data_IF_765142675629
#
_entry.id   IF_765142675629
#
_cell.length_a   1.000
_cell.length_b   1.000
_cell.length_c   1.000
_cell.angle_alpha   90.00
_cell.angle_beta   90.00
_cell.angle_gamma   90.00
#
_symmetry.space_group_name_H-M   'P 1'
#
loop_
_entity.id
_entity.type
_entity.pdbx_description
1 polymer ?
#
# COMPACT_ATOMS: atom_id res chain seq x y z
N UNK A 1 -31.18 -28.36 13.07
CA UNK A 1 -29.37 -28.07 13.17
C UNK A 1 -29.27 -27.74 11.30
N UNK A 2 -29.74 -28.99 10.82
CA UNK A 2 -29.40 -28.47 9.10
C UNK A 2 -30.37 -26.92 8.81
N UNK A 3 -31.34 -26.56 9.38
CA UNK A 3 -31.92 -25.25 9.01
C UNK A 3 -30.95 -24.08 9.20
N UNK A 4 -30.39 -24.47 10.86
CA UNK A 4 -30.14 -23.14 11.32
C UNK A 4 -28.67 -23.56 10.79
N UNK A 5 -27.71 -24.14 9.67
CA UNK A 5 -26.51 -24.16 9.32
C UNK A 5 -27.14 -23.26 7.64
N UNK A 6 -27.96 -23.88 7.23
CA UNK A 6 -28.67 -23.08 6.00
C UNK A 6 -28.84 -21.54 6.11
N UNK A 7 -29.23 -21.48 7.51
CA UNK A 7 -29.28 -19.73 7.75
C UNK A 7 -28.30 -19.20 7.84
N UNK A 8 -27.61 -19.40 8.37
CA UNK A 8 -26.14 -19.33 8.73
C UNK A 8 -25.18 -19.09 7.30
N UNK A 9 -25.90 -20.05 6.91
CA UNK A 9 -24.78 -19.69 5.03
C UNK A 9 -25.77 -18.38 4.10
N UNK A 10 -26.48 -18.38 4.50
CA UNK A 10 -27.52 -17.84 3.71
C UNK A 10 -26.95 -16.33 4.06
N UNK A 11 -26.74 -16.03 5.33
CA UNK A 11 -26.15 -14.89 5.89
C UNK A 11 -25.37 -14.34 5.66
N UNK A 12 -23.75 -15.52 6.02
CA UNK A 12 -22.72 -14.91 5.65
C UNK A 12 -22.48 -14.69 4.05
N UNK A 13 -23.50 -15.80 3.13
CA UNK A 13 -23.19 -15.27 1.37
C UNK A 13 -23.76 -14.12 1.52
N UNK A 14 -25.11 -13.61 2.23
CA UNK A 14 -25.18 -11.86 1.93
C UNK A 14 -24.35 -11.06 2.70
N UNK A 15 -23.74 -11.17 3.32
CA UNK A 15 -22.61 -10.30 4.10
C UNK A 15 -21.66 -10.31 3.36
N UNK A 16 -21.18 -11.40 2.53
CA UNK A 16 -19.82 -11.58 1.86
C UNK A 16 -20.28 -10.44 0.40
N UNK A 17 -21.41 -10.63 -0.23
CA UNK A 17 -21.99 -9.97 -1.71
C UNK A 17 -21.97 -7.98 -0.96
N UNK A 18 -22.34 -7.31 0.26
CA UNK A 18 -22.34 -6.83 0.67
C UNK A 18 -21.01 -6.56 0.60
N UNK A 19 -20.00 -7.00 1.13
CA UNK A 19 -18.36 -6.50 1.38
C UNK A 19 -18.03 -6.38 0.19
N UNK A 20 -18.26 -7.47 -1.18
CA UNK A 20 -18.18 -6.97 -2.57
C UNK A 20 -18.74 -5.96 -3.44
N UNK A 21 -19.96 -5.66 -2.92
CA UNK A 21 -20.06 -3.81 -3.15
C UNK A 21 -19.82 -3.45 -2.50
N UNK A 22 -19.13 -2.72 -1.58
CA UNK A 22 -18.12 -2.08 -0.44
C UNK A 22 -16.97 -1.82 -1.39
N UNK A 23 -16.24 -3.51 -1.37
CA UNK A 23 -14.85 -3.76 -2.31
C UNK A 23 -14.84 -2.50 -3.31
N UNK A 24 -15.80 -3.14 -4.08
CA UNK A 24 -16.03 -1.99 -5.39
C UNK A 24 -16.32 -0.66 -5.65
N UNK A 25 -16.98 -0.55 -4.16
CA UNK A 25 -16.90 0.99 -4.47
C UNK A 25 -15.92 1.72 -3.78
N UNK A 26 -15.30 1.00 -2.70
CA UNK A 26 -13.51 1.74 -2.49
C UNK A 26 -13.12 1.65 -3.56
N UNK A 27 -12.77 0.80 -4.38
CA UNK A 27 -11.99 0.50 -5.89
C UNK A 27 -12.22 2.02 -7.27
N UNK A 28 -13.42 1.69 -6.72
CA UNK A 28 -14.02 3.01 -7.74
C UNK A 28 -13.75 4.59 -7.48
N UNK A 29 -14.11 4.48 -5.33
CA UNK A 29 -13.65 6.09 -5.11
C UNK A 29 -11.78 6.04 -4.93
N UNK A 30 -11.53 5.22 -4.85
CA UNK A 30 -9.58 4.79 -4.60
C UNK A 30 -9.19 5.94 -6.06
N UNK A 31 -10.30 5.30 -7.42
CA UNK A 31 -9.76 5.89 -8.72
C UNK A 31 -9.72 7.40 -9.12
N UNK A 32 -10.66 7.72 -8.25
CA UNK A 32 -11.80 9.22 -8.00
C UNK A 32 -10.28 10.11 -7.24
N UNK A 33 -10.09 9.52 -5.98
CA UNK A 33 -8.83 9.90 -5.42
C UNK A 33 -7.61 9.99 -5.86
N UNK A 34 -7.90 9.23 -6.36
CA UNK A 34 -6.06 9.68 -7.64
C UNK A 34 -6.54 10.62 -8.58
N UNK A 35 -7.15 10.85 -9.43
CA UNK A 35 -7.84 11.53 -10.53
C UNK A 35 -8.02 13.07 -9.36
N UNK A 36 -8.07 13.53 -8.65
CA UNK A 36 -8.75 14.36 -7.95
C UNK A 36 -6.86 15.09 -7.15
N UNK A 37 -6.64 13.96 -6.72
CA UNK A 37 -5.00 14.41 -6.54
C UNK A 37 -3.80 15.07 -7.56
N UNK A 38 -4.17 14.16 -8.43
CA UNK A 38 -3.52 14.69 -9.59
C UNK A 38 -3.68 15.79 -10.06
N UNK A 39 -5.04 16.30 -10.30
CA UNK A 39 -6.21 17.84 -10.67
C UNK A 39 -5.48 18.79 -9.43
N UNK A 40 -5.56 18.40 -7.93
CA UNK A 40 -4.94 19.63 -7.19
C UNK A 40 -3.80 20.07 -7.49
N UNK A 41 -2.86 18.84 -7.84
CA UNK A 41 -1.34 18.69 -8.01
C UNK A 41 -1.36 20.15 -9.30
N UNK A 42 -1.79 19.17 -10.43
CA UNK A 42 -1.76 20.32 -12.18
C UNK A 42 -2.26 22.23 -11.12
N UNK A 43 -3.10 21.94 -10.54
CA UNK A 43 -3.36 23.52 -10.06
C UNK A 43 -2.56 23.97 -9.40
N UNK A 44 -1.73 23.31 -8.37
CA UNK A 44 -0.87 23.81 -7.61
C UNK A 44 0.08 24.73 -8.64
N UNK A 45 0.66 23.60 -9.59
CA UNK A 45 1.42 24.16 -10.34
C UNK A 45 0.99 25.30 -10.93
N UNK A 46 -0.31 25.27 -11.55
CA UNK A 46 -0.64 26.58 -12.38
C UNK A 46 -0.44 27.94 -11.33
N UNK A 47 -1.07 27.92 -10.36
CA UNK A 47 -1.20 28.49 -8.91
C UNK A 47 0.18 29.02 -9.04
N UNK A 48 1.14 28.23 -8.87
CA UNK A 48 2.38 28.70 -8.70
C UNK A 48 3.14 29.27 -9.93
N UNK A 49 2.88 28.49 -11.17
CA UNK A 49 3.18 29.64 -12.29
C UNK A 49 2.84 30.88 -12.42
N UNK A 50 1.40 30.94 -12.46
CA UNK A 50 1.10 32.35 -12.35
C UNK A 50 1.08 33.49 -11.09
N UNK A 51 1.20 32.75 -10.42
CA UNK A 51 2.26 33.89 -8.77
C UNK A 51 3.21 34.77 -9.24
N UNK A 52 4.14 33.59 -10.24
CA UNK A 52 5.57 34.00 -10.04
C UNK A 52 5.64 34.98 -11.73
N UNK A 53 4.96 34.67 -12.58
CA UNK A 53 4.39 35.64 -13.73
C UNK A 53 3.52 36.82 -14.49
N UNK A 54 2.30 36.36 -13.19
CA UNK A 54 0.87 37.33 -12.77
C UNK A 54 0.57 37.40 -11.83
N UNK A 55 1.36 38.09 -10.77
CA UNK A 55 0.87 37.87 -9.56
C UNK A 55 -0.38 38.69 -9.02
N UNK A 56 -0.96 39.29 -9.85
CA UNK A 56 -2.68 40.25 -9.60
C UNK A 56 -3.64 39.74 -10.69
N UNK A 57 -3.70 38.39 -10.87
CA UNK A 57 -4.94 38.30 -12.13
C UNK A 57 -5.92 37.57 -11.40
N UNK A 58 -7.04 38.11 -11.78
CA UNK A 58 -8.20 37.00 -11.18
C UNK A 58 -8.29 35.57 -11.49
N UNK A 59 -7.85 35.26 -12.58
CA UNK A 59 -7.51 33.77 -12.60
C UNK A 59 -6.69 32.94 -11.84
N UNK A 60 -6.18 33.88 -10.59
CA UNK A 60 -5.37 33.13 -9.75
C UNK A 60 -6.59 32.87 -8.40
N UNK A 61 -7.43 33.70 -8.07
CA UNK A 61 -8.21 33.59 -7.26
C UNK A 61 -9.26 32.43 -7.56
N UNK A 62 -9.93 32.34 -8.91
CA UNK A 62 -10.45 31.41 -9.80
C UNK A 62 -9.96 30.09 -9.59
N UNK A 63 -8.52 29.82 -9.81
CA UNK A 63 -7.76 28.87 -9.46
C UNK A 63 -8.12 28.54 -8.44
N UNK A 64 -7.63 29.39 -7.50
CA UNK A 64 -7.73 28.81 -5.75
C UNK A 64 -8.94 28.51 -4.81
N UNK A 65 -9.96 28.61 -5.49
CA UNK A 65 -11.29 28.61 -5.09
C UNK A 65 -11.43 27.03 -5.73
N UNK A 66 -11.13 26.78 -7.24
CA UNK A 66 -11.17 25.18 -7.57
C UNK A 66 -10.32 24.82 -6.83
N UNK A 67 -9.19 24.99 -5.99
CA UNK A 67 -8.31 23.96 -5.57
C UNK A 67 -8.67 23.88 -4.31
N UNK A 68 -9.96 24.27 -3.71
CA UNK A 68 -10.35 24.00 -2.31
C UNK A 68 -11.40 23.68 -2.77
N UNK A 69 -12.52 23.53 -3.60
CA UNK A 69 -13.60 22.82 -3.83
C UNK A 69 -13.03 21.27 -3.64
N UNK A 70 -11.71 21.30 -4.84
CA UNK A 70 -11.49 19.82 -4.61
C UNK A 70 -10.69 19.03 -3.86
N UNK A 71 -10.15 19.70 -2.81
CA UNK A 71 -9.38 19.70 -1.51
C UNK A 71 -10.65 19.02 -0.21
N UNK A 72 -11.51 19.68 -0.82
CA UNK A 72 -13.04 19.41 -0.07
C UNK A 72 -13.72 18.21 -0.42
N UNK A 73 -13.77 17.93 -1.52
CA UNK A 73 -14.15 16.27 -2.38
C UNK A 73 -13.58 15.22 -2.21
N UNK A 74 -11.72 15.90 -1.94
CA UNK A 74 -11.03 14.76 -1.57
C UNK A 74 -11.08 13.85 -0.13
N UNK A 75 -11.44 15.41 0.76
CA UNK A 75 -11.77 14.78 2.62
C UNK A 75 -13.24 14.22 2.00
N UNK A 76 -14.29 14.51 1.45
CA UNK A 76 -15.22 13.74 1.69
C UNK A 76 -15.07 11.91 1.20
N UNK A 77 -14.69 11.65 0.30
CA UNK A 77 -14.13 10.11 -0.29
C UNK A 77 -13.00 9.63 0.81
N UNK A 78 -12.07 10.24 1.22
CA UNK A 78 -11.28 9.90 2.29
C UNK A 78 -12.23 9.32 3.26
N UNK A 79 -12.85 9.89 3.94
CA UNK A 79 -13.95 9.67 4.88
C UNK A 79 -14.84 8.83 4.45
N UNK A 80 -15.12 8.39 3.25
CA UNK A 80 -16.16 7.43 2.81
C UNK A 80 -15.09 6.02 2.56
N UNK A 81 -13.76 5.64 2.38
CA UNK A 81 -13.17 5.40 2.31
C UNK A 81 -12.88 4.34 3.84
N UNK A 82 -12.66 5.23 4.95
CA UNK A 82 -12.39 5.22 6.26
C UNK A 82 -13.98 4.26 6.53
N UNK A 83 -14.83 5.01 6.32
CA UNK A 83 -16.33 4.33 6.49
C UNK A 83 -16.90 2.47 5.89
N UNK A 84 -15.95 2.45 4.86
CA UNK A 84 -15.79 1.31 4.24
C UNK A 84 -14.87 -0.16 4.87
N UNK A 85 -13.95 0.95 5.15
CA UNK A 85 -12.98 -0.03 6.15
C UNK A 85 -12.99 -0.37 7.84
N UNK A 86 -14.23 0.65 8.19
CA UNK A 86 -14.48 0.15 9.51
C UNK A 86 -15.61 -0.69 9.88
N UNK A 87 -16.46 -0.95 8.96
CA UNK A 87 -18.10 -1.84 8.79
C UNK A 87 -17.61 -2.68 8.30
N UNK A 88 -17.60 -4.11 9.04
CA UNK A 88 -17.71 -5.59 8.50
C UNK A 88 -16.55 -6.53 8.75
N UNK A 89 -15.55 -6.35 9.24
CA UNK A 89 -14.43 -7.67 9.52
C UNK A 89 -14.99 -8.31 10.37
N UNK A 90 -15.19 -7.57 11.84
CA UNK A 90 -15.51 -8.66 13.16
C UNK A 90 -16.90 -9.53 12.91
N UNK A 91 -17.75 -8.75 12.36
CA UNK A 91 -19.02 -9.61 11.91
C UNK A 91 -18.95 -10.70 11.05
N UNK A 92 -18.10 -10.75 10.10
CA UNK A 92 -17.78 -11.80 9.16
C UNK A 92 -17.09 -12.73 9.88
N UNK A 93 -15.90 -12.49 10.64
CA UNK A 93 -15.35 -13.42 11.42
C UNK A 93 -16.19 -14.04 12.37
N UNK A 94 -17.33 -13.32 13.21
CA UNK A 94 -18.08 -14.00 14.10
C UNK A 94 -18.71 -15.18 13.52
N UNK A 95 -19.56 -14.52 12.07
CA UNK A 95 -20.66 -15.82 10.85
C UNK A 95 -19.79 -16.64 10.81
N UNK A 96 -18.24 -16.63 10.68
CA UNK A 96 -17.60 -17.51 10.19
C UNK A 96 -17.42 -18.32 11.48
N UNK A 97 -17.39 -18.06 12.37
CA UNK A 97 -16.59 -18.83 13.36
C UNK A 97 -17.83 -19.76 13.89
N UNK A 98 -19.28 -19.26 13.61
CA UNK A 98 -20.89 -19.93 14.12
C UNK A 98 -21.10 -21.08 13.43
N UNK A 99 -20.68 -20.48 11.92
CA UNK A 99 -20.82 -21.81 11.16
C UNK A 99 -20.08 -22.49 11.01
N UNK A 100 -18.60 -22.83 11.55
CA UNK A 100 -17.29 -23.44 11.87
C UNK A 100 -18.10 -24.10 13.30
N UNK A 101 -18.53 -23.51 14.11
CA UNK A 101 -19.07 -24.70 15.57
C UNK A 101 -20.38 -25.15 15.21
N UNK A 102 -21.14 -24.88 14.19
CA UNK A 102 -22.19 -25.76 13.77
C UNK A 102 -22.25 -27.05 12.73
N UNK A 103 -20.45 -26.45 11.99
CA UNK A 103 -20.52 -27.82 11.23
C UNK A 103 -19.76 -28.86 11.76
N UNK A 104 -18.99 -28.20 12.76
CA UNK A 104 -18.31 -29.43 13.60
C UNK A 104 -19.56 -30.36 13.95
N UNK A 105 -20.25 -29.95 14.51
CA UNK A 105 -21.37 -30.47 14.83
C UNK A 105 -22.57 -31.59 14.53
N UNK A 106 -22.67 -30.95 12.69
CA UNK A 106 -23.45 -31.87 11.94
C UNK A 106 -22.78 -32.73 11.07
N UNK A 107 -21.66 -32.35 10.78
CA UNK A 107 -20.39 -33.22 9.87
C UNK A 107 -18.88 -33.68 10.95
N UNK A 108 -18.88 -33.99 12.07
CA UNK A 108 -17.46 -34.72 12.41
C UNK A 108 -16.42 -34.74 11.80
N UNK A 109 -17.14 -35.89 10.59
CA UNK A 109 -15.66 -36.50 9.84
C UNK A 109 -15.21 -35.07 8.74
N UNK A 110 -16.11 -34.39 8.90
CA UNK A 110 -15.64 -33.27 7.70
C UNK A 110 -14.48 -32.64 8.43
N UNK A 111 -14.40 -32.09 10.26
CA UNK A 111 -13.78 -31.04 10.66
C UNK A 111 -11.85 -30.94 10.45
N UNK A 112 -12.06 -32.33 10.04
CA UNK A 112 -10.06 -32.30 9.80
C UNK A 112 -9.69 -31.82 8.34
N UNK A 113 -10.95 -31.86 7.19
CA UNK A 113 -10.78 -31.29 5.97
C UNK A 113 -10.97 -29.71 6.41
N UNK A 114 -11.51 -29.20 6.72
CA UNK A 114 -12.06 -27.60 7.18
C UNK A 114 -10.67 -27.10 7.45
N UNK A 115 -9.89 -27.38 9.29
CA UNK A 115 -8.99 -27.92 9.47
C UNK A 115 -7.74 -27.15 8.88
N UNK A 116 -7.84 -28.37 8.30
CA UNK A 116 -6.53 -27.85 6.92
C UNK A 116 -6.75 -26.71 6.02
N UNK A 117 -8.06 -26.45 5.47
CA UNK A 117 -8.61 -25.26 4.42
C UNK A 117 -8.53 -24.24 4.98
N UNK A 118 -8.73 -23.80 6.64
CA UNK A 118 -9.24 -22.88 7.28
C UNK A 118 -7.34 -22.37 7.65
N UNK A 119 -6.80 -23.65 7.91
CA UNK A 119 -5.05 -22.76 8.70
C UNK A 119 -4.43 -22.54 7.22
N UNK A 120 -4.82 -22.99 5.67
CA UNK A 120 -3.95 -22.77 4.70
C UNK A 120 -4.57 -21.04 4.65
N UNK A 121 -5.98 -20.84 4.66
CA UNK A 121 -6.54 -19.23 4.94
C UNK A 121 -5.63 -18.46 5.41
N UNK A 122 -5.70 -18.50 6.92
CA UNK A 122 -5.72 -18.20 7.85
C UNK A 122 -4.04 -17.71 7.58
N UNK A 123 -3.15 -18.85 7.67
CA UNK A 123 -1.72 -18.01 6.62
C UNK A 123 -1.78 -17.56 5.50
N UNK A 124 -2.37 -17.66 4.89
CA UNK A 124 -2.52 -16.95 3.18
C UNK A 124 -2.98 -15.58 3.27
N UNK A 125 -3.75 -15.02 4.30
CA UNK A 125 -4.39 -13.74 4.85
C UNK A 125 -2.94 -12.97 5.60
N UNK A 126 -2.25 -14.21 6.74
CA UNK A 126 -1.18 -13.23 7.23
C UNK A 126 -0.37 -12.92 6.24
N UNK A 127 0.42 -13.74 5.55
CA UNK A 127 1.38 -13.24 4.96
C UNK A 127 0.88 -12.33 3.58
N UNK A 128 -0.37 -12.28 3.16
CA UNK A 128 -0.56 -10.96 2.11
C UNK A 128 -0.99 -9.86 2.90
N UNK A 129 -1.24 -9.39 4.37
CA UNK A 129 -1.08 -8.73 4.86
C UNK A 129 0.24 -8.38 5.41
N UNK A 130 1.45 -8.80 5.58
CA UNK A 130 2.68 -8.68 5.78
C UNK A 130 3.24 -8.29 4.68
N UNK A 131 3.34 -8.86 3.16
CA UNK A 131 3.59 -8.10 2.30
C UNK A 131 2.59 -7.06 2.04
N UNK A 132 1.79 -6.68 1.60
CA UNK A 132 1.10 -5.40 1.72
C UNK A 132 1.46 -4.33 2.73
N UNK A 133 1.79 -4.85 4.28
CA UNK A 133 2.51 -3.42 5.07
C UNK A 133 3.66 -3.23 4.82
N UNK A 134 4.57 -4.48 4.34
CA UNK A 134 5.59 -4.43 4.11
C UNK A 134 6.13 -3.29 2.38
N UNK A 135 5.32 -3.44 1.80
CA UNK A 135 5.09 -2.51 0.55
C UNK A 135 4.58 -1.45 0.84
N UNK A 136 3.82 -0.87 1.74
CA UNK A 136 3.49 0.42 2.25
C UNK A 136 4.84 1.48 2.89
N UNK A 137 5.29 0.53 3.92
CA UNK A 137 6.67 1.17 5.04
C UNK A 137 7.51 1.44 3.53
N UNK A 138 7.58 0.39 2.23
CA UNK A 138 8.98 0.69 1.75
C UNK A 138 8.97 2.18 0.53
N UNK A 139 7.05 2.73 0.43
CA UNK A 139 7.34 3.71 -0.13
C UNK A 139 8.53 5.18 0.27
N UNK A 140 8.38 5.50 1.35
CA UNK A 140 8.73 6.01 1.90
C UNK A 140 10.29 6.34 1.38
N UNK A 141 11.03 5.12 1.88
CA UNK A 141 12.13 4.93 1.55
C UNK A 141 12.76 5.12 -0.02
N UNK A 142 11.47 4.12 -0.99
CA UNK A 142 11.52 4.47 -1.81
C UNK A 142 11.30 5.73 -2.70
N UNK A 143 10.64 6.57 -1.97
CA UNK A 143 10.58 8.28 -2.41
C UNK A 143 12.09 8.76 -2.35
N UNK A 144 12.47 8.39 -1.08
CA UNK A 144 14.03 9.06 -0.60
C UNK A 144 14.71 8.89 -1.37
N UNK A 145 14.95 8.07 -2.24
CA UNK A 145 15.63 7.30 -2.78
C UNK A 145 15.68 7.98 -3.93
N UNK A 146 14.73 7.67 -4.96
CA UNK A 146 14.19 8.47 -5.85
C UNK A 146 14.81 9.80 -5.70
N UNK A 147 14.24 10.84 -5.06
CA UNK A 147 14.71 12.41 -4.54
C UNK A 147 16.18 12.40 -4.38
N UNK A 148 16.96 11.44 -4.11
CA UNK A 148 18.47 11.53 -4.69
C UNK A 148 19.16 11.46 -5.98
N UNK A 149 17.79 10.93 -6.57
CA UNK A 149 18.88 10.88 -8.09
C UNK A 149 18.45 11.65 -9.07
N UNK A 150 17.77 12.36 -8.36
CA UNK A 150 17.04 13.94 -8.91
C UNK A 150 17.57 15.04 -8.57
N UNK A 151 18.12 15.11 -6.93
CA UNK A 151 19.30 16.18 -6.68
C UNK A 151 20.53 16.14 -7.59
N UNK A 152 20.50 15.38 -8.10
CA UNK A 152 22.04 15.32 -8.95
C UNK A 152 21.66 16.22 -10.65
N UNK A 153 20.48 16.00 -10.85
CA UNK A 153 19.71 16.57 -12.09
C UNK A 153 19.92 18.27 -12.48
N UNK A 154 19.77 19.01 -10.93
CA UNK A 154 20.40 20.33 -10.62
C UNK A 154 21.10 20.77 -11.23
N UNK A 155 21.26 21.30 -11.76
CA UNK A 155 22.83 21.80 -12.69
C UNK A 155 22.04 23.40 -12.24
N UNK A 156 23.24 24.46 -12.43
CA UNK A 156 23.58 25.72 -12.83
C UNK A 156 22.40 26.81 -11.45
N UNK A 157 22.59 27.46 -11.79
CA UNK A 157 22.33 28.83 -10.53
C UNK A 157 20.75 28.71 -10.02
N UNK A 158 20.38 27.77 -9.96
CA UNK A 158 18.66 27.25 -9.48
C UNK A 158 19.25 26.59 -8.06
N UNK A 159 20.65 25.93 -8.14
CA UNK A 159 20.99 24.93 -6.81
C UNK A 159 21.46 26.19 -6.06
N UNK A 160 21.72 27.36 -6.54
CA UNK A 160 22.44 28.52 -5.57
C UNK A 160 21.12 29.43 -5.39
N UNK A 161 20.51 29.81 -5.72
CA UNK A 161 19.36 30.64 -5.14
C UNK A 161 18.25 29.40 -4.51
N UNK A 162 18.43 28.45 -4.37
CA UNK A 162 17.41 27.33 -3.02
C UNK A 162 17.83 27.41 -2.13
N UNK A 163 19.89 27.86 -2.14
CA UNK A 163 20.54 27.62 -0.66
C UNK A 163 20.77 26.39 -0.74
N UNK A 164 20.80 25.37 -1.71
CA UNK A 164 20.70 23.65 -1.44
C UNK A 164 22.10 23.49 -1.57
N UNK A 165 23.08 23.40 -1.02
CA UNK A 165 24.61 22.35 -1.68
C UNK A 165 24.34 21.73 -1.65
N UNK A 166 24.50 21.25 -2.98
CA UNK A 166 24.72 19.17 -3.67
C UNK A 166 25.30 18.37 -2.86
N UNK A 167 25.91 18.37 -2.13
CA UNK A 167 26.69 17.51 -1.12
C UNK A 167 25.50 17.61 0.26
N UNK A 168 25.03 19.02 0.68
CA UNK A 168 24.34 18.87 1.99
C UNK A 168 22.88 18.08 1.64
N UNK A 169 22.26 18.30 0.55
CA UNK A 169 21.53 17.69 0.11
C UNK A 169 21.12 16.16 -0.23
N UNK A 170 22.24 15.83 -0.46
CA UNK A 170 23.45 14.61 -1.12
C UNK A 170 23.10 13.51 0.77
N UNK A 171 23.99 14.29 1.81
CA UNK A 171 23.64 13.90 2.98
C UNK A 171 22.47 13.46 3.64
N UNK A 172 21.55 14.59 3.20
CA UNK A 172 20.47 14.32 3.57
C UNK A 172 19.76 13.08 3.05
N UNK A 173 19.94 13.01 2.23
CA UNK A 173 19.21 12.09 1.39
C UNK A 173 19.41 10.89 2.15
N UNK A 174 20.54 10.33 1.91
CA UNK A 174 21.91 9.36 2.29
C UNK A 174 20.99 9.30 4.25
N UNK A 175 21.12 10.20 4.85
CA UNK A 175 20.76 9.89 6.35
C UNK A 175 19.12 9.48 6.38
N UNK A 176 18.80 10.22 5.91
CA UNK A 176 17.10 9.95 5.59
C UNK A 176 16.81 8.36 5.42
N UNK A 177 17.20 8.41 4.27
CA UNK A 177 17.14 6.62 3.67
C UNK A 177 17.67 5.67 5.07
N UNK A 178 19.19 6.03 5.59
CA UNK A 178 19.41 5.20 6.56
C UNK A 178 18.60 5.17 7.69
N UNK A 179 17.91 6.08 8.41
CA UNK A 179 16.53 5.92 9.18
C UNK A 179 15.77 5.34 8.95
N UNK A 180 15.31 5.48 7.28
CA UNK A 180 14.00 4.30 7.16
C UNK A 180 14.38 3.05 6.79
N UNK A 181 15.51 2.76 6.32
CA UNK A 181 15.85 1.37 5.89
C UNK A 181 16.66 0.88 7.70
N UNK A 182 16.73 1.24 8.44
CA UNK A 182 16.86 0.83 10.15
C UNK A 182 15.35 0.32 10.31
N UNK A 183 14.38 1.11 10.22
CA UNK A 183 13.14 1.19 10.45
C UNK A 183 12.21 0.17 10.00
N UNK A 184 13.03 -0.32 8.45
CA UNK A 184 12.56 -1.13 7.38
C UNK A 184 13.23 -2.70 7.95
N UNK A 185 14.24 -2.81 8.29
CA UNK A 185 15.05 -4.24 9.12
C UNK A 185 13.87 -5.24 10.35
N UNK A 186 13.48 -4.28 10.97
CA UNK A 186 12.18 -5.08 12.08
C UNK A 186 11.27 -5.29 11.61
N UNK A 187 10.49 -5.29 10.28
CA UNK A 187 9.53 -5.47 9.29
C UNK A 187 9.67 -6.53 8.53
N UNK A 188 10.68 -6.81 8.29
CA UNK A 188 10.79 -7.76 7.04
C UNK A 188 11.52 -9.53 7.43
N UNK A 189 10.90 -10.51 6.81
CA UNK A 189 11.05 -11.41 6.77
C UNK A 189 11.71 -11.92 5.50
N UNK A 190 11.79 -11.01 4.40
CA UNK A 190 12.37 -11.69 3.36
C UNK A 190 14.48 -11.70 3.69
N UNK A 191 14.65 -12.70 3.43
CA UNK A 191 16.70 -12.46 3.17
C UNK A 191 17.28 -11.72 2.43
N UNK A 192 16.25 -11.34 1.65
CA UNK A 192 17.31 -10.69 -0.36
C UNK A 192 16.95 -9.21 0.01
N UNK A 193 15.52 -8.77 0.94
CA UNK A 193 15.41 -7.46 1.63
C UNK A 193 16.76 -7.09 2.53
N UNK A 194 16.76 -8.29 3.72
CA UNK A 194 17.51 -8.10 4.77
C UNK A 194 18.81 -7.43 4.03
N UNK A 195 19.51 -8.51 3.54
CA UNK A 195 21.07 -8.14 2.78
C UNK A 195 21.12 -7.15 1.72
N UNK A 196 20.40 -6.83 1.48
CA UNK A 196 19.90 -5.40 0.64
C UNK A 196 19.90 -4.28 1.48
N UNK A 197 19.27 -4.01 2.61
CA UNK A 197 19.21 -2.52 3.43
C UNK A 197 20.41 -3.19 4.23
N UNK A 198 20.69 -3.95 5.02
CA UNK A 198 21.88 -3.98 5.75
C UNK A 198 23.34 -3.43 4.68
N UNK A 199 23.45 -3.93 3.78
CA UNK A 199 24.48 -3.59 2.34
C UNK A 199 24.57 -2.05 2.19
N UNK A 200 23.15 -1.71 2.41
CA UNK A 200 22.85 0.04 1.96
C UNK A 200 23.52 0.72 3.19
N UNK A 201 23.01 -0.03 4.91
CA UNK A 201 23.28 0.96 6.20
C UNK A 201 24.60 0.81 5.76
N UNK A 202 25.30 -0.25 5.76
CA UNK A 202 27.05 -0.29 5.91
C UNK A 202 27.77 0.94 4.61
N UNK A 203 27.43 1.01 3.66
CA UNK A 203 27.80 1.43 2.65
C UNK A 203 27.40 3.32 2.77
N UNK A 204 25.95 3.62 3.85
CA UNK A 204 26.09 4.38 4.06
C UNK A 204 26.55 5.02 5.43
N UNK A 205 27.09 4.43 5.75
CA UNK A 205 28.03 4.88 6.84
C UNK A 205 29.81 5.58 6.21
N UNK A 206 29.55 5.63 5.22
CA UNK A 206 30.78 6.15 4.99
C UNK A 206 30.99 7.24 4.14
N UNK A 207 32.04 8.35 4.33
CA UNK A 207 31.47 9.33 3.34
C UNK A 207 31.47 9.73 2.01
N UNK A 208 30.11 9.68 1.55
CA UNK A 208 29.95 10.33 0.42
C UNK A 208 30.74 11.19 -0.58
N UNK A 209 30.98 11.08 -1.53
CA UNK A 209 31.40 11.99 -2.66
C UNK A 209 31.40 11.90 -3.82
N UNK A 210 31.42 12.54 -4.65
CA UNK A 210 30.28 12.60 -6.04
C UNK A 210 30.85 10.85 -6.52
N UNK A 211 31.85 10.38 -6.44
CA UNK A 211 32.36 9.38 -7.35
C UNK A 211 30.99 8.25 -6.73
N UNK A 212 31.47 8.00 -5.36
CA UNK A 212 30.67 7.14 -4.82
C UNK A 212 28.99 7.22 -5.20
N UNK A 213 28.49 8.58 -4.97
CA UNK A 213 27.13 8.26 -5.47
C UNK A 213 27.20 8.21 -6.95
N UNK A 214 27.62 8.15 -7.66
CA UNK A 214 27.50 7.85 -9.05
C UNK A 214 27.45 6.32 -9.00
N UNK A 215 28.27 5.71 -8.37
CA UNK A 215 28.81 4.23 -9.01
C UNK A 215 28.08 3.25 -8.24
N UNK A 216 27.72 3.94 -6.62
CA UNK A 216 27.10 2.87 -5.18
C UNK A 216 25.49 3.11 -5.82
N UNK A 217 25.22 4.47 -5.26
CA UNK A 217 23.80 4.97 -5.20
C UNK A 217 23.05 4.62 -6.40
N UNK A 218 23.07 4.39 -7.75
CA UNK A 218 22.54 3.83 -8.75
C UNK A 218 22.37 2.80 -8.50
N UNK A 219 22.73 2.17 -8.29
CA UNK A 219 23.05 0.09 -8.15
C UNK A 219 22.38 -0.05 -7.46
N UNK A 220 22.36 0.67 -5.95
CA UNK A 220 21.48 0.71 -4.56
C UNK A 220 20.07 0.96 -5.33
N UNK A 221 19.94 1.61 -6.23
CA UNK A 221 18.17 2.33 -6.94
C UNK A 221 17.96 1.10 -7.53
N UNK A 222 18.71 0.83 -8.82
CA UNK A 222 17.91 0.12 -9.59
C UNK A 222 18.12 -1.81 -8.69
N UNK A 223 18.70 -1.82 -7.82
CA UNK A 223 18.67 -3.42 -7.01
C UNK A 223 17.23 -3.05 -6.04
N UNK A 224 17.45 -1.52 -5.61
CA UNK A 224 15.57 -1.62 -4.76
C UNK A 224 14.63 -1.90 -6.19
N UNK A 225 15.18 -1.33 -7.16
CA UNK A 225 13.66 -1.18 -7.98
C UNK A 225 13.33 -2.88 -8.35
N UNK A 226 13.97 -3.74 -8.38
CA UNK A 226 14.37 -5.05 -8.89
C UNK A 226 13.49 -5.80 -7.92
N UNK A 227 14.15 -5.05 -6.19
CA UNK A 227 13.25 -5.85 -5.28
C UNK A 227 11.65 -5.26 -5.25
N UNK A 228 11.55 -3.99 -5.49
CA UNK A 228 10.34 -4.10 -5.29
C UNK A 228 9.33 -4.46 -6.20
N UNK A 229 9.67 -4.78 -7.72
CA UNK A 229 9.04 -5.83 -9.04
C UNK A 229 8.63 -7.20 -8.24
N UNK A 230 9.82 -7.73 -7.60
CA UNK A 230 9.83 -9.04 -6.98
C UNK A 230 8.48 -8.89 -5.73
N UNK A 231 8.14 -8.00 -5.05
CA UNK A 231 7.11 -8.04 -4.14
C UNK A 231 5.94 -7.52 -4.65
N UNK A 232 5.47 -6.69 -5.89
CA UNK A 232 4.49 -6.56 -6.42
C UNK A 232 4.24 -8.09 -7.28
N UNK A 233 5.17 -8.89 -7.48
CA UNK A 233 4.79 -10.57 -7.63
C UNK A 233 4.09 -11.42 -6.70
N UNK A 234 5.22 -10.92 -5.68
CA UNK A 234 4.82 -11.79 -4.65
C UNK A 234 3.39 -12.04 -4.03
N UNK A 235 3.15 -10.43 -4.06
CA UNK A 235 2.23 -9.91 -3.63
C UNK A 235 0.75 -10.06 -4.27
N UNK A 236 0.73 -9.97 -5.56
CA UNK A 236 -0.05 -10.37 -6.69
C UNK A 236 -0.25 -11.90 -6.69
N UNK A 237 0.91 -13.05 -6.16
CA UNK A 237 0.83 -14.42 -6.10
C UNK A 237 -0.16 -14.40 -4.73
N UNK A 238 0.04 -14.09 -4.05
CA UNK A 238 -0.39 -14.52 -2.08
C UNK A 238 -1.95 -13.88 -2.29
N UNK A 239 -2.67 -12.85 -3.18
CA UNK A 239 -3.94 -12.52 -3.93
C UNK A 239 -4.60 -13.49 -4.58
N UNK A 240 -4.11 -14.35 -5.31
CA UNK A 240 -4.26 -15.64 -5.86
C UNK A 240 -4.55 -16.32 -5.05
N UNK A 241 -3.68 -16.74 -4.24
CA UNK A 241 -3.75 -18.00 -3.15
C UNK A 241 -4.76 -17.48 -2.44
N UNK A 242 -4.83 -16.38 -1.72
CA UNK A 242 -6.07 -15.97 -1.16
C UNK A 242 -7.30 -16.75 -1.86
N UNK A 243 -7.58 -15.90 -2.66
CA UNK A 243 -8.87 -16.69 -4.03
C UNK A 243 -9.03 -17.81 -3.77
N UNK A 244 -7.94 -18.50 -4.28
CA UNK A 244 -8.07 -20.00 -4.39
C UNK A 244 -8.47 -20.92 -3.12
N UNK A 245 -8.29 -20.83 -1.85
CA UNK A 245 -8.20 -20.84 -0.52
C UNK A 245 -9.67 -20.38 0.12
N UNK A 246 -10.14 -19.17 -0.38
CA UNK A 246 -11.64 -18.73 -0.40
C UNK A 246 -13.00 -19.76 -1.36
N UNK A 247 -12.56 -19.91 -2.50
CA UNK A 247 -12.94 -21.40 -3.63
C UNK A 247 -13.14 -22.39 -2.92
N UNK A 248 -12.00 -23.16 -2.48
CA UNK A 248 -11.62 -24.30 -1.54
C UNK A 248 -12.80 -24.19 -0.71
N UNK A 249 -12.60 -23.51 -0.05
CA UNK A 249 -13.41 -23.58 1.44
C UNK A 249 -15.19 -23.47 0.57
N UNK A 250 -15.42 -22.69 -0.24
CA UNK A 250 -16.83 -22.38 -1.06
C UNK A 250 -17.11 -23.94 -1.32
N UNK A 251 -16.29 -24.25 -2.24
CA UNK A 251 -16.45 -25.82 -2.95
C UNK A 251 -16.58 -26.95 -1.85
N UNK A 252 -16.40 -26.44 -0.33
CA UNK A 252 -16.31 -27.58 0.58
C UNK A 252 -17.39 -27.69 0.73
N UNK A 253 -17.87 -26.24 1.36
CA UNK A 253 -19.76 -25.85 1.90
C UNK A 253 -20.70 -26.25 0.93
N UNK A 254 -20.38 -26.13 -0.38
CA UNK A 254 -21.51 -26.67 -1.66
C UNK A 254 -21.26 -28.03 -1.26
N UNK A 255 -20.38 -28.76 -1.22
CA UNK A 255 -20.29 -30.43 -1.59
C UNK A 255 -21.28 -30.86 -0.13
N UNK A 256 -21.08 -29.79 1.35
CA UNK A 256 -22.10 -30.23 2.11
C UNK A 256 -23.40 -29.86 2.37
N UNK A 257 -24.25 -29.03 1.21
CA UNK A 257 -25.62 -29.28 0.76
C UNK A 257 -26.01 -30.36 0.32
#
# INVERSE_FOLDING_TARGET
>A
MREKMQMLLSELKKKIDECRLAAAEAEKNHVVRETYSQEIHQLREEIEYDLIHKPSSSVIEEKSEQLHELQEKLQKIDHQLDKIEETEEEEIEQLKEELIKEIHKTYPEAEAAYKKLHTCLLSAQKNHEHLTKFSEALLPFLETMKQGLEAKKLKGGWAFLLGRNRKVLLSQVIHKASRQAEALLSKIDSPAWRDFLSRFLLEAQKPWNSELYKEKFYTFYEELLDLTDKLEDEISLSDRNLIHCDQDINLWLDKLN
#
